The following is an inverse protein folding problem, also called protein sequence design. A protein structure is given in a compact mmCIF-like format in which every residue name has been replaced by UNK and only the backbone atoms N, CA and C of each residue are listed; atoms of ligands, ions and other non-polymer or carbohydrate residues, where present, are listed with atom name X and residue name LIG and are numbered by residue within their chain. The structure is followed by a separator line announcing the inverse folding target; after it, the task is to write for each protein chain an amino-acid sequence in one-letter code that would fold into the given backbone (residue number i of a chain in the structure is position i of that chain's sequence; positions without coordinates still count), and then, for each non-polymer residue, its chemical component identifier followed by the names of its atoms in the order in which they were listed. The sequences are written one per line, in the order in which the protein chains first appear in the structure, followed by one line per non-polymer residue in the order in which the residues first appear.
data_IF_993591627551
#
_entry.id   IF_993591627551
#
_cell.length_a   1.000
_cell.length_b   1.000
_cell.length_c   1.000
_cell.angle_alpha   90.00
_cell.angle_beta   90.00
_cell.angle_gamma   90.00
#
_symmetry.space_group_name_H-M   'P 1'
#
loop_
_entity.id
_entity.type
_entity.pdbx_description
1 polymer ?
#
# COMPACT_ATOMS: atom_id res chain seq x y z
N UNK A 1 -17.40 -7.29 1.01
CA UNK A 1 -16.29 -7.25 1.54
C UNK A 1 -15.40 -8.70 1.37
N UNK A 2 -14.10 -8.56 0.56
CA UNK A 2 -13.46 -9.79 0.01
C UNK A 2 -12.01 -9.61 0.15
N UNK A 3 -11.21 -10.89 0.57
CA UNK A 3 -9.75 -10.76 1.02
C UNK A 3 -9.30 -11.76 -0.11
N UNK A 4 -8.32 -11.39 -1.08
CA UNK A 4 -7.74 -12.12 -1.80
C UNK A 4 -5.80 -12.42 -1.21
N UNK A 5 -5.67 -13.70 -1.71
CA UNK A 5 -4.43 -13.83 -1.12
C UNK A 5 -4.04 -14.98 -2.65
N UNK A 6 -2.87 -14.47 -3.13
CA UNK A 6 -2.24 -14.86 -4.29
C UNK A 6 -2.61 -14.82 -5.27
N UNK A 7 -3.90 -13.72 -5.67
CA UNK A 7 -4.64 -13.35 -6.43
C UNK A 7 -6.24 -14.20 -6.58
N UNK A 8 -6.36 -15.12 -5.58
CA UNK A 8 -7.31 -15.82 -5.47
C UNK A 8 -8.08 -15.64 -4.79
N UNK A 9 -9.81 -15.38 -4.39
CA UNK A 9 -10.39 -14.98 -3.00
C UNK A 9 -10.29 -16.14 -2.28
N UNK A 10 -9.93 -15.70 -0.84
CA UNK A 10 -9.71 -16.16 0.21
C UNK A 10 -10.59 -16.35 1.08
N UNK A 11 -11.66 -15.61 1.15
CA UNK A 11 -12.92 -15.00 2.14
C UNK A 11 -13.26 -14.07 1.42
N UNK A 12 -15.22 -13.72 1.50
CA UNK A 12 -15.60 -12.70 1.61
C UNK A 12 -17.06 -12.76 2.46
N UNK A 13 -16.88 -11.56 3.13
CA UNK A 13 -18.25 -11.30 4.02
C UNK A 13 -19.15 -9.83 3.45
N UNK A 14 -20.59 -10.27 3.48
CA UNK A 14 -21.43 -8.99 2.94
C UNK A 14 -21.73 -8.32 4.29
N UNK A 15 -20.88 -7.05 4.59
CA UNK A 15 -21.02 -6.33 5.49
C UNK A 15 -22.45 -5.41 4.83
N UNK A 16 -23.42 -5.28 5.79
CA UNK A 16 -24.85 -4.10 5.09
C UNK A 16 -24.31 -2.58 5.92
N UNK A 17 -23.00 -2.47 5.31
CA UNK A 17 -22.84 -0.83 5.24
C UNK A 17 -23.46 0.09 4.58
N UNK A 18 -24.08 1.00 4.40
CA UNK A 18 -24.42 1.65 2.97
C UNK A 18 -23.55 2.45 3.00
N UNK A 19 -22.08 2.91 3.26
CA UNK A 19 -21.37 3.87 3.19
C UNK A 19 -20.38 3.79 3.95
N UNK A 20 -19.51 3.82 3.39
CA UNK A 20 -17.59 3.97 4.14
C UNK A 20 -17.16 5.77 3.95
N UNK A 21 -17.35 6.26 5.11
CA UNK A 21 -16.17 7.46 5.25
C UNK A 21 -15.03 7.09 6.15
N UNK A 22 -14.50 7.14 5.50
CA UNK A 22 -13.09 7.11 5.76
C UNK A 22 -12.72 8.63 6.90
N UNK A 23 -13.50 9.61 6.55
CA UNK A 23 -13.49 10.36 7.35
C UNK A 23 -12.19 11.40 7.20
N UNK A 24 -11.52 11.93 7.71
CA UNK A 24 -10.49 13.17 7.47
C UNK A 24 -9.02 12.47 8.34
N UNK A 25 -9.18 10.84 8.30
CA UNK A 25 -8.13 10.63 8.86
C UNK A 25 -6.62 9.88 8.18
N UNK A 26 -5.66 10.32 9.07
CA UNK A 26 -4.39 9.79 8.31
C UNK A 26 -4.32 8.04 7.93
N UNK A 27 -3.97 7.87 6.68
CA UNK A 27 -3.75 6.26 6.11
C UNK A 27 -2.12 6.01 6.49
N UNK A 28 -2.24 4.73 6.88
CA UNK A 28 -0.38 3.92 7.19
C UNK A 28 -0.72 2.75 6.62
N UNK A 29 0.42 2.91 6.37
CA UNK A 29 1.27 1.71 6.04
C UNK A 29 2.21 1.13 7.22
N UNK A 30 2.06 -0.42 7.34
CA UNK A 30 3.09 -1.28 8.03
C UNK A 30 2.72 -0.79 9.39
N UNK A 31 1.81 0.07 9.88
CA UNK A 31 1.10 0.67 11.51
C UNK A 31 0.09 0.90 11.61
N UNK A 32 -0.32 0.43 12.88
CA UNK A 32 -1.88 1.61 13.10
C UNK A 32 -0.81 2.19 14.32
N UNK A 33 -1.75 3.40 14.06
CA UNK A 33 -1.11 4.97 14.84
C UNK A 33 -2.71 4.87 16.32
N UNK A 34 -2.59 5.39 16.92
CA UNK A 34 -3.52 5.61 18.06
C UNK A 34 -4.37 4.79 18.66
N UNK A 35 -4.30 2.85 18.65
CA UNK A 35 -5.02 2.31 19.36
C UNK A 35 -5.32 2.02 20.60
N UNK A 36 -6.03 1.68 21.16
CA UNK A 36 -6.21 1.92 23.08
C UNK A 36 -5.26 0.75 23.26
N UNK A 37 -4.93 -0.38 22.47
CA UNK A 37 -4.39 -1.99 22.56
C UNK A 37 -2.73 -1.74 22.30
N UNK A 38 -2.37 -0.38 21.98
CA UNK A 38 -0.77 -0.07 21.65
C UNK A 38 -0.32 -0.26 20.31
N UNK A 39 0.62 0.30 19.56
CA UNK A 39 0.86 0.20 18.08
C UNK A 39 1.19 -1.44 18.04
N UNK A 40 1.01 -1.31 16.63
CA UNK A 40 0.78 -3.05 16.48
C UNK A 40 1.57 -2.69 14.62
N UNK A 41 3.14 -2.92 14.47
CA UNK A 41 3.47 -2.46 13.38
C UNK A 41 4.04 -3.60 12.84
N UNK A 42 3.93 -3.80 11.70
CA UNK A 42 4.41 -5.04 10.56
C UNK A 42 5.83 -5.25 10.69
N UNK A 43 5.95 -6.44 11.02
CA UNK A 43 7.15 -7.21 10.84
C UNK A 43 7.31 -7.99 9.52
N UNK A 44 8.37 -7.12 8.59
CA UNK A 44 8.36 -8.49 7.32
C UNK A 44 8.89 -7.23 6.40
N UNK A 45 8.48 -7.55 4.76
CA UNK A 45 8.72 -6.91 3.68
C UNK A 45 7.53 -6.25 3.09
N UNK A 46 7.38 -5.49 2.58
CA UNK A 46 6.44 -5.11 1.65
C UNK A 46 6.77 -3.84 0.25
N UNK A 47 6.44 -4.01 -0.02
CA UNK A 47 6.40 -3.23 -1.60
C UNK A 47 5.02 -3.37 -2.94
N UNK A 48 4.79 -2.93 -3.77
CA UNK A 48 4.20 -3.10 -4.97
C UNK A 48 2.49 -2.11 -4.05
N UNK A 49 2.91 -1.34 -2.90
CA UNK A 49 1.30 -0.97 -2.23
C UNK A 49 0.60 -0.03 -2.63
N UNK A 50 -0.87 -0.21 -3.60
CA UNK A 50 -1.62 -0.15 -3.97
C UNK A 50 -3.49 0.52 -3.48
N UNK A 51 -4.13 1.64 -3.61
CA UNK A 51 -5.02 2.28 -2.95
C UNK A 51 -5.68 2.42 -4.66
N UNK A 52 -7.38 1.43 -3.98
CA UNK A 52 -7.70 2.09 -5.74
C UNK A 52 -9.00 2.80 -5.10
N UNK A 53 -9.99 3.58 -6.18
CA UNK A 53 -10.66 4.27 -5.56
C UNK A 53 -12.49 3.80 -6.63
N UNK A 54 -11.78 2.36 -6.96
CA UNK A 54 -12.78 1.12 -7.79
C UNK A 54 -12.68 0.08 -7.31
N UNK A 55 -13.35 -0.36 -7.29
CA UNK A 55 -13.65 -2.51 -6.86
C UNK A 55 -12.91 -2.69 -8.26
N UNK A 56 -11.74 -3.66 -7.80
CA UNK A 56 -11.28 -4.62 -8.93
C UNK A 56 -11.66 -6.04 -8.90
N UNK A 57 -11.81 -6.77 -10.11
CA UNK A 57 -12.51 -8.00 -10.43
C UNK A 57 -11.14 -8.47 -9.94
N UNK A 58 -11.41 -9.83 -9.36
CA UNK A 58 -10.30 -10.83 -9.09
C UNK A 58 -9.33 -11.30 -10.56
N UNK A 59 -9.94 -11.46 -11.70
CA UNK A 59 -8.86 -11.48 -13.04
C UNK A 59 -7.59 -9.89 -12.82
N UNK A 60 -8.53 -8.93 -12.83
CA UNK A 60 -7.94 -7.86 -12.74
C UNK A 60 -6.99 -7.91 -11.28
N UNK A 61 -7.29 -8.09 -10.02
CA UNK A 61 -6.05 -8.58 -9.30
C UNK A 61 -5.11 -8.77 -9.28
N UNK A 62 -5.46 -10.65 -10.12
CA UNK A 62 -4.44 -11.42 -10.52
C UNK A 62 -3.38 -11.08 -11.72
N UNK A 63 -3.97 -10.53 -12.57
CA UNK A 63 -3.21 -9.89 -13.45
C UNK A 63 -2.38 -8.69 -12.69
N UNK A 64 -2.97 -8.08 -12.25
CA UNK A 64 -1.87 -6.87 -12.00
C UNK A 64 -0.97 -7.34 -10.36
N UNK A 65 -0.86 -8.30 -9.72
CA UNK A 65 -0.43 -8.66 -8.45
C UNK A 65 0.92 -8.44 -8.26
N UNK A 66 2.23 -8.55 -9.56
CA UNK A 66 3.34 -8.24 -9.54
C UNK A 66 3.65 -6.35 -10.09
N UNK A 67 2.75 -5.76 -10.64
CA UNK A 67 3.27 -4.74 -11.07
C UNK A 67 1.58 -4.03 -11.52
N UNK A 68 2.04 -2.75 -11.62
CA UNK A 68 0.62 -2.08 -12.34
C UNK A 68 1.19 -0.90 -13.24
N UNK A 69 0.71 -0.60 -14.54
CA UNK A 69 0.77 0.95 -15.01
C UNK A 69 0.26 1.94 -13.90
N UNK A 70 1.27 2.71 -13.75
CA UNK A 70 0.82 3.71 -13.06
C UNK A 70 -0.06 5.05 -12.84
N UNK A 71 -0.98 5.10 -14.62
CA UNK A 71 -1.29 5.45 -14.94
C UNK A 71 -3.19 4.93 -15.12
N UNK A 72 -2.85 3.53 -14.24
CA UNK A 72 -4.26 3.01 -14.70
C UNK A 72 -5.37 3.55 -13.94
N UNK A 73 -6.77 3.75 -14.84
CA UNK A 73 -7.70 4.19 -13.90
C UNK A 73 -8.71 3.47 -12.90
N UNK A 74 -8.65 4.81 -12.01
CA UNK A 74 -8.94 4.13 -10.64
C UNK A 74 -7.59 3.86 -9.44
N UNK A 75 -6.62 4.09 -10.08
CA UNK A 75 -5.40 3.88 -9.12
C UNK A 75 -5.29 4.73 -8.20
N UNK A 76 -5.64 5.02 -7.53
CA UNK A 76 -5.58 6.75 -6.22
C UNK A 76 -4.26 6.98 -5.67
N UNK A 77 -3.50 6.03 -5.49
CA UNK A 77 -1.83 6.32 -4.74
C UNK A 77 -1.22 4.41 -5.15
N UNK A 78 -0.21 4.77 -5.24
CA UNK A 78 1.28 3.61 -5.55
C UNK A 78 1.97 4.22 -4.86
N UNK A 79 2.82 3.31 -3.83
CA UNK A 79 3.74 3.22 -3.67
C UNK A 79 4.55 2.03 -3.48
N UNK A 80 5.80 1.93 -4.85
CA UNK A 80 6.38 0.75 -5.07
C UNK A 80 7.36 0.12 -3.81
N UNK A 81 7.47 0.87 -3.01
CA UNK A 81 8.28 0.58 -1.70
C UNK A 81 9.66 0.32 -1.85
N UNK A 82 10.82 0.47 -3.29
CA UNK A 82 11.63 -0.28 -3.82
C UNK A 82 12.87 0.26 -3.77
N UNK A 83 12.95 1.41 -2.68
CA UNK A 83 13.74 1.98 -2.20
C UNK A 83 14.56 3.58 -3.66
N UNK A 84 14.02 3.48 -4.68
CA UNK A 84 14.15 4.52 -6.14
C UNK A 84 12.94 5.52 -5.55
N UNK A 85 11.66 5.01 -4.99
CA UNK A 85 10.86 5.86 -4.78
C UNK A 85 11.11 6.75 -3.47
N UNK A 86 11.70 6.60 -2.77
CA UNK A 86 12.45 7.51 -1.62
C UNK A 86 13.11 9.11 -1.97
N UNK A 87 12.90 9.95 -1.18
CA UNK A 87 13.01 11.52 -1.58
C UNK A 87 13.37 11.74 0.02
N UNK A 88 13.91 13.10 0.20
CA UNK A 88 14.08 13.69 1.27
C UNK A 88 13.35 15.29 0.88
N UNK A 89 12.58 15.83 1.55
CA UNK A 89 12.48 16.84 1.31
C UNK A 89 12.43 17.92 2.67
N UNK A 90 13.01 18.53 2.38
CA UNK A 90 13.71 19.35 3.55
C UNK A 90 14.67 18.44 4.30
N UNK A 91 14.40 18.43 5.84
CA UNK A 91 14.75 17.20 6.61
C UNK A 91 13.61 16.07 7.34
N UNK A 92 12.71 15.69 5.63
CA UNK A 92 11.59 14.77 6.20
C UNK A 92 11.85 14.00 5.13
N UNK A 93 12.09 12.35 5.53
CA UNK A 93 12.26 11.47 4.05
C UNK A 93 10.81 10.85 3.78
N UNK A 94 10.40 10.67 2.70
CA UNK A 94 9.17 10.87 1.81
C UNK A 94 9.39 9.46 0.72
N UNK A 95 8.13 8.89 0.28
CA UNK A 95 7.98 8.25 -0.52
C UNK A 95 7.22 8.40 -1.35
N UNK A 96 6.98 8.34 -2.96
CA UNK A 96 6.80 9.36 -4.13
C UNK A 96 5.82 7.96 -4.06
N UNK A 97 4.42 9.05 -4.65
CA UNK A 97 3.10 8.63 -5.10
C UNK A 97 3.39 7.86 -6.69
N UNK A 98 3.62 6.90 -7.15
CA UNK A 98 4.19 6.33 -8.63
C UNK A 98 2.69 6.87 -9.34
N UNK A 99 1.29 6.90 -8.61
CA UNK A 99 -0.06 7.18 -9.22
C UNK A 99 0.41 8.51 -10.13
N UNK A 100 1.02 10.01 -9.78
CA UNK A 100 0.86 10.79 -9.78
C UNK A 100 -0.09 11.81 -9.42
N UNK A 101 -0.67 10.79 -8.36
CA UNK A 101 -2.07 12.45 -7.54
C UNK A 101 -1.17 13.14 -6.36
N UNK A 102 -0.42 13.24 -6.44
CA UNK A 102 0.67 13.99 -4.93
C UNK A 102 0.74 12.95 -4.03
N UNK A 103 -0.07 11.94 -3.49
CA UNK A 103 -0.15 11.67 -2.30
C UNK A 103 0.81 10.91 -1.66
N UNK A 104 1.69 11.84 -1.44
CA UNK A 104 3.75 11.16 -1.13
C UNK A 104 3.36 10.52 0.00
N UNK A 105 4.25 9.73 0.33
CA UNK A 105 3.98 8.99 1.78
C UNK A 105 4.86 9.78 2.97
N UNK A 106 4.59 9.97 4.20
CA UNK A 106 5.50 10.51 4.97
C UNK A 106 6.13 9.33 5.89
N UNK A 107 7.50 8.83 5.69
CA UNK A 107 7.99 8.07 6.48
C UNK A 107 8.11 8.23 8.07
N UNK A 108 7.87 7.76 8.69
CA UNK A 108 7.43 7.42 10.51
C UNK A 108 8.36 8.16 10.60
N UNK A 109 8.38 8.82 12.14
CA UNK A 109 9.63 9.42 12.07
C UNK A 109 10.79 10.61 11.69
N UNK A 110 10.75 10.40 10.23
CA UNK A 110 10.66 11.48 9.33
C UNK A 110 12.49 11.63 8.97
N UNK A 111 13.40 10.85 10.06
CA UNK A 111 15.07 11.17 9.66
C UNK A 111 15.63 10.90 9.31
N UNK A 112 15.10 9.24 8.65
CA UNK A 112 15.68 8.11 8.04
C UNK A 112 15.16 7.25 7.05
N UNK A 113 15.52 7.24 6.09
CA UNK A 113 14.88 6.58 4.92
C UNK A 113 14.11 5.28 5.03
N UNK A 114 13.65 4.61 4.57
CA UNK A 114 13.11 3.28 4.79
C UNK A 114 14.10 2.41 4.17
N UNK A 115 14.52 1.27 5.41
CA UNK A 115 15.34 0.08 5.04
C UNK A 115 15.08 -0.66 3.75
N UNK A 116 16.08 -0.89 2.74
CA UNK A 116 16.10 -1.46 1.86
C UNK A 116 16.64 -3.15 1.78
N UNK A 117 15.60 -4.14 1.60
CA UNK A 117 16.03 -5.34 2.05
C UNK A 117 16.14 -5.77 -0.26
N UNK A 118 17.59 -5.79 -0.41
CA UNK A 118 17.43 -6.66 -1.81
C UNK A 118 17.03 -8.31 -1.61
N UNK A 119 16.49 -8.60 -2.97
CA UNK A 119 15.96 -10.09 -2.71
C UNK A 119 17.10 -10.86 -3.53
N UNK A 120 17.58 -12.21 -3.29
CA UNK A 120 18.27 -12.89 -3.87
C UNK A 120 17.95 -13.47 -4.82
N UNK A 121 16.83 -13.92 -4.56
CA UNK A 121 15.73 -14.34 -5.81
C UNK A 121 14.51 -13.63 -5.81
N UNK A 122 13.87 -13.52 -7.88
CA UNK A 122 12.51 -12.55 -7.44
C UNK A 122 11.57 -13.10 -6.67
N UNK A 123 10.66 -12.90 -6.56
CA UNK A 123 9.76 -13.00 -5.97
C UNK A 123 8.46 -14.19 -6.82
N UNK A 124 8.37 -15.31 -6.43
CA UNK A 124 7.65 -16.53 -7.53
C UNK A 124 6.28 -16.66 -6.58
N UNK A 125 5.40 -15.75 -7.47
CA UNK A 125 3.82 -16.43 -6.81
C UNK A 125 3.54 -17.48 -7.14
N UNK A 126 3.43 -18.94 -6.43
CA UNK A 126 3.18 -20.33 -6.80
C UNK A 126 1.62 -20.29 -6.16
#
# INVERSE_FOLDING_TARGET
TAIFINGEKASEAVWDIPSFDFGKGDFFIGKVAGFMWGERPFYGRMSEVRLWNVSRTESQIKENMITVDPKSEGLAAYYKLNGTDQFQDGETWKVKDASGHGMDGLVNGGDKALGIVELDEPITIK
#
